data_IF_681127651969
#
_entry.id   IF_681127651969
#
_cell.length_a   1.000
_cell.length_b   1.000
_cell.length_c   1.000
_cell.angle_alpha   90.00
_cell.angle_beta   90.00
_cell.angle_gamma   90.00
#
_symmetry.space_group_name_H-M   'P 1'
#
loop_
_entity.id
_entity.type
_entity.pdbx_description
1 polymer ?
#
# COMPACT_ATOMS: atom_id res chain seq x y z
N UNK A 1 -6.79 -37.95 9.62
CA UNK A 1 -7.18 -38.19 8.45
C UNK A 1 -8.00 -36.40 8.02
N UNK A 2 -6.61 -35.47 7.82
CA UNK A 2 -7.11 -34.14 6.82
C UNK A 2 -7.46 -33.76 5.45
N UNK A 3 -7.92 -35.13 5.07
CA UNK A 3 -7.32 -34.94 3.30
C UNK A 3 -9.13 -33.38 2.81
N UNK A 4 -10.19 -33.30 4.02
CA UNK A 4 -11.13 -32.18 3.57
C UNK A 4 -10.44 -31.16 3.73
N UNK A 5 -9.57 -30.76 4.38
CA UNK A 5 -8.87 -29.42 4.93
C UNK A 5 -7.43 -29.43 4.10
N UNK A 6 -6.98 -30.30 3.48
CA UNK A 6 -6.36 -29.86 2.45
C UNK A 6 -6.59 -29.81 1.23
N UNK A 7 -7.99 -30.24 1.00
CA UNK A 7 -8.74 -29.99 -0.55
C UNK A 7 -8.96 -28.73 -0.46
N UNK A 8 -9.65 -28.41 0.26
CA UNK A 8 -10.31 -26.86 0.58
C UNK A 8 -9.27 -25.45 0.73
N UNK A 9 -7.97 -25.96 1.59
CA UNK A 9 -6.80 -25.01 1.51
C UNK A 9 -6.38 -25.33 -0.60
N UNK A 10 -5.80 -26.16 -0.43
CA UNK A 10 -6.07 -26.07 -2.48
C UNK A 10 -6.94 -25.05 -3.16
N UNK A 11 -8.24 -25.53 -2.83
CA UNK A 11 -9.09 -24.78 -3.33
C UNK A 11 -9.71 -23.16 -2.99
N UNK A 12 -9.06 -22.75 -2.37
CA UNK A 12 -8.70 -21.40 -1.82
C UNK A 12 -7.02 -20.65 -2.49
N UNK A 13 -6.11 -21.65 -2.58
CA UNK A 13 -5.01 -21.17 -3.26
C UNK A 13 -5.55 -20.59 -4.76
N UNK A 14 -6.35 -21.80 -5.24
CA UNK A 14 -6.78 -21.98 -6.74
C UNK A 14 -7.78 -20.63 -7.13
N UNK A 15 -8.38 -20.79 -5.93
CA UNK A 15 -9.16 -19.27 -6.35
C UNK A 15 -8.07 -17.79 -6.15
N UNK A 16 -7.21 -17.85 -5.13
CA UNK A 16 -6.69 -16.78 -5.37
C UNK A 16 -5.59 -16.34 -6.70
N UNK A 17 -5.19 -17.57 -7.18
CA UNK A 17 -4.10 -17.35 -8.04
C UNK A 17 -5.03 -17.26 -9.47
N UNK A 18 -6.40 -17.46 -9.84
CA UNK A 18 -7.22 -17.32 -10.53
C UNK A 18 -7.63 -15.84 -10.49
N UNK A 19 -7.98 -14.89 -8.93
CA UNK A 19 -8.61 -13.97 -8.97
C UNK A 19 -7.12 -12.76 -9.49
N UNK A 20 -5.92 -13.11 -8.98
CA UNK A 20 -5.04 -12.85 -9.24
C UNK A 20 -4.50 -12.58 -10.76
N UNK A 21 -4.38 -14.10 -11.41
CA UNK A 21 -4.31 -13.86 -13.05
C UNK A 21 -5.52 -12.85 -13.59
N UNK A 22 -6.46 -13.23 -13.29
CA UNK A 22 -7.99 -12.30 -14.12
C UNK A 22 -7.42 -10.70 -13.72
N UNK A 23 -6.96 -10.42 -12.60
CA UNK A 23 -6.97 -8.56 -12.60
C UNK A 23 -5.23 -8.34 -12.95
N UNK A 24 -4.12 -9.40 -12.95
CA UNK A 24 -3.23 -9.03 -14.29
C UNK A 24 -3.98 -8.82 -15.10
N UNK A 25 -4.53 -9.47 -16.22
CA UNK A 25 -5.06 -9.69 -17.44
C UNK A 25 -5.90 -8.90 -17.54
N UNK A 26 -6.57 -7.36 -16.63
CA UNK A 26 -7.45 -6.50 -16.41
C UNK A 26 -8.65 -6.40 -16.47
N UNK A 27 -9.21 -7.69 -16.08
CA UNK A 27 -10.68 -8.62 -16.08
C UNK A 27 -10.64 -8.25 -15.05
N UNK A 28 -10.99 -6.69 -14.33
CA UNK A 28 -11.81 -6.76 -13.26
C UNK A 28 -12.80 -7.50 -12.29
N UNK A 29 -13.77 -7.16 -12.63
CA UNK A 29 -15.23 -7.43 -12.84
C UNK A 29 -14.70 -8.82 -12.31
N UNK A 30 -14.17 -9.79 -13.37
CA UNK A 30 -14.28 -11.37 -12.90
C UNK A 30 -13.13 -11.37 -11.92
N UNK A 31 -12.07 -10.71 -11.67
CA UNK A 31 -11.49 -10.54 -10.52
C UNK A 31 -12.14 -10.61 -9.29
N UNK A 32 -12.65 -9.36 -9.27
CA UNK A 32 -13.99 -9.28 -7.77
C UNK A 32 -14.83 -9.92 -7.96
N UNK A 33 -15.96 -11.24 -8.94
CA UNK A 33 -15.82 -11.83 -8.42
C UNK A 33 -15.66 -13.17 -8.33
N UNK A 34 -14.35 -13.57 -8.44
CA UNK A 34 -13.54 -14.65 -7.32
C UNK A 34 -13.75 -14.57 -6.45
N UNK A 35 -12.86 -13.16 -6.13
CA UNK A 35 -12.36 -12.33 -4.93
C UNK A 35 -13.16 -12.59 -3.85
N UNK A 36 -14.70 -12.03 -4.03
CA UNK A 36 -15.98 -12.34 -3.20
C UNK A 36 -15.99 -13.49 -3.02
N UNK A 37 -16.23 -14.60 -3.83
CA UNK A 37 -15.65 -15.96 -2.60
C UNK A 37 -14.32 -16.57 -2.04
N UNK A 38 -13.50 -15.72 -2.27
CA UNK A 38 -12.39 -15.92 -1.40
C UNK A 38 -12.77 -15.28 0.15
N UNK A 39 -13.42 -14.24 0.22
CA UNK A 39 -13.72 -13.32 0.89
C UNK A 39 -14.80 -13.48 2.14
N UNK A 40 -15.39 -14.85 1.55
CA UNK A 40 -16.74 -15.38 1.88
C UNK A 40 -15.93 -16.70 2.89
N UNK A 41 -15.34 -17.17 1.93
CA UNK A 41 -14.03 -18.28 2.74
C UNK A 41 -13.51 -18.17 3.73
N UNK A 42 -12.72 -17.22 3.88
CA UNK A 42 -11.73 -16.41 4.69
C UNK A 42 -12.71 -16.09 5.61
N UNK A 43 -14.00 -15.47 5.74
CA UNK A 43 -15.22 -15.36 6.76
C UNK A 43 -15.44 -16.44 7.39
N UNK A 44 -15.87 -17.61 6.76
CA UNK A 44 -16.48 -19.35 7.37
C UNK A 44 -15.37 -19.94 8.09
N UNK A 45 -13.90 -19.41 7.79
CA UNK A 45 -13.23 -20.39 7.92
C UNK A 45 -12.59 -19.30 9.20
N UNK A 46 -12.90 -18.24 9.65
CA UNK A 46 -12.73 -17.49 10.74
C UNK A 46 -13.42 -17.79 12.33
N UNK A 47 -14.06 -18.54 12.18
CA UNK A 47 -15.44 -19.24 12.80
C UNK A 47 -14.50 -19.69 14.01
N UNK A 48 -14.82 -19.87 15.66
CA UNK A 48 -13.93 -20.41 16.73
C UNK A 48 -13.40 -21.88 16.24
N UNK A 49 -12.36 -22.48 16.56
CA UNK A 49 -11.91 -23.30 16.08
C UNK A 49 -11.45 -23.46 14.99
N UNK A 50 -11.65 -22.83 13.73
CA UNK A 50 -10.95 -23.01 12.08
C UNK A 50 -9.68 -21.72 12.35
N UNK A 51 -8.60 -22.01 11.24
CA UNK A 51 -7.79 -20.82 11.46
C UNK A 51 -8.25 -20.61 9.87
N UNK A 52 -7.98 -19.18 9.14
CA UNK A 52 -6.84 -18.26 9.35
C UNK A 52 -6.79 -17.36 9.91
N UNK A 53 -6.20 -16.84 10.98
CA UNK A 53 -5.54 -15.67 11.46
C UNK A 53 -6.55 -14.46 10.43
N UNK A 54 -7.22 -13.55 11.82
CA UNK A 54 -7.25 -12.39 11.08
C UNK A 54 -6.57 -11.24 10.13
N UNK A 55 -5.47 -11.71 10.25
CA UNK A 55 -4.60 -11.11 8.71
C UNK A 55 -5.03 -11.55 7.57
N UNK A 56 -5.49 -13.14 7.27
CA UNK A 56 -6.07 -13.21 5.97
C UNK A 56 -7.46 -12.90 5.41
N UNK A 57 -7.97 -12.59 6.18
CA UNK A 57 -9.49 -11.67 5.94
C UNK A 57 -8.48 -9.97 5.66
N UNK A 58 -8.55 -9.55 6.17
CA UNK A 58 -7.70 -8.45 5.74
C UNK A 58 -7.23 -7.94 4.70
N UNK A 59 -6.25 -9.04 4.52
CA UNK A 59 -5.72 -9.00 3.34
C UNK A 59 -6.42 -9.32 1.97
N UNK A 60 -7.75 -10.69 2.25
CA UNK A 60 -8.56 -10.23 0.77
C UNK A 60 -9.19 -9.69 0.90
N UNK A 61 -9.70 -9.28 1.58
CA UNK A 61 -10.36 -7.56 1.15
C UNK A 61 -9.98 -6.47 0.78
N UNK A 62 -8.61 -6.00 1.41
CA UNK A 62 -7.17 -5.06 0.48
C UNK A 62 -7.53 -5.56 -1.23
N UNK A 63 -7.27 -6.62 -0.90
CA UNK A 63 -7.19 -7.32 -2.45
C UNK A 63 -8.69 -7.04 -3.03
N UNK A 64 -9.75 -7.20 -2.45
CA UNK A 64 -10.83 -6.66 -3.53
C UNK A 64 -11.21 -5.55 -3.36
N UNK A 65 -10.66 -4.60 -2.33
CA UNK A 65 -11.07 -2.87 -2.73
C UNK A 65 -10.59 -2.80 -3.71
N UNK A 66 -9.11 -3.39 -4.17
CA UNK A 66 -8.26 -2.85 -5.04
C UNK A 66 -8.71 -3.20 -6.55
N UNK A 67 -9.37 -4.35 -6.86
CA UNK A 67 -10.17 -4.81 -7.63
C UNK A 67 -11.29 -3.92 -7.99
N UNK A 68 -12.33 -3.68 -6.59
CA UNK A 68 -13.35 -3.01 -7.46
C UNK A 68 -13.13 -1.57 -7.54
N UNK A 69 -12.09 -0.96 -6.97
CA UNK A 69 -11.65 0.49 -7.41
C UNK A 69 -11.03 0.16 -8.85
N UNK A 70 -10.03 -0.92 -9.45
CA UNK A 70 -9.98 -1.10 -10.47
C UNK A 70 -10.65 -1.39 -12.07
N UNK A 71 -11.92 -2.08 -11.52
CA UNK A 71 -13.10 -2.27 -12.03
C UNK A 71 -14.01 -0.95 -11.91
N UNK A 72 -13.61 0.58 -11.46
CA UNK A 72 -14.40 1.54 -11.57
C UNK A 72 -15.21 1.42 -10.27
N UNK A 73 -15.90 0.81 -9.15
CA UNK A 73 -16.79 0.91 -8.03
C UNK A 73 -16.10 1.22 -7.08
N UNK A 74 -15.54 2.51 -7.28
CA UNK A 74 -15.23 3.28 -6.04
C UNK A 74 -16.01 3.49 -4.60
N UNK A 75 -17.36 3.46 -4.57
CA UNK A 75 -18.09 3.58 -3.60
C UNK A 75 -18.13 2.47 -2.68
N UNK A 76 -17.98 0.95 -3.55
CA UNK A 76 -18.00 -0.06 -3.05
C UNK A 76 -16.61 -0.77 -1.90
N UNK A 77 -15.53 -0.25 -3.23
CA UNK A 77 -13.98 -0.22 -2.84
C UNK A 77 -14.04 0.40 -1.55
N UNK A 78 -14.93 1.78 -1.65
CA UNK A 78 -14.48 2.54 0.18
C UNK A 78 -15.84 1.59 1.16
N UNK A 79 -16.51 1.16 1.43
CA UNK A 79 -16.96 0.69 2.00
C UNK A 79 -16.33 -0.95 2.16
N UNK A 80 -15.38 -1.56 1.40
CA UNK A 80 -14.22 -2.68 2.20
C UNK A 80 -13.30 -2.14 2.82
N UNK A 81 -13.10 -0.80 2.24
CA UNK A 81 -12.03 -0.20 3.35
C UNK A 81 -12.41 0.24 4.60
N UNK A 82 -13.55 0.53 4.90
CA UNK A 82 -14.06 0.80 6.33
C UNK A 82 -14.53 -0.40 6.90
N UNK A 83 -15.07 -1.60 6.40
CA UNK A 83 -15.02 -3.22 6.86
C UNK A 83 -13.73 -3.28 7.49
N UNK A 84 -12.53 -3.04 6.62
CA UNK A 84 -11.04 -3.38 7.34
C UNK A 84 -10.60 -2.47 8.04
N UNK A 85 -10.70 -1.45 8.51
CA UNK A 85 -10.55 -0.87 9.59
C UNK A 85 -11.14 -1.37 10.94
N UNK A 86 -12.73 -1.84 10.52
CA UNK A 86 -13.45 -2.08 11.36
C UNK A 86 -12.82 -3.55 12.26
N UNK A 87 -12.57 -4.32 10.96
CA UNK A 87 -11.87 -5.74 11.66
C UNK A 87 -10.62 -5.08 12.51
N UNK A 88 -9.65 -4.43 11.68
CA UNK A 88 -8.06 -3.82 12.53
C UNK A 88 -8.54 -3.15 13.87
N UNK A 89 -9.22 -2.40 14.14
CA UNK A 89 -9.70 -1.41 15.43
C UNK A 89 -9.82 -3.07 16.31
N UNK A 90 -10.57 -3.63 16.35
CA UNK A 90 -11.35 -4.88 17.18
C UNK A 90 -10.19 -5.89 16.77
N UNK A 91 -8.87 -6.45 15.37
CA UNK A 91 -7.86 -7.01 16.30
C UNK A 91 -7.33 -5.99 17.14
N UNK A 92 -6.44 -5.10 17.08
CA UNK A 92 -6.02 -4.01 17.81
C UNK A 92 -6.74 -4.45 19.34
N UNK A 93 -7.88 -3.97 19.96
CA UNK A 93 -8.39 -4.67 21.11
C UNK A 93 -8.24 -5.64 20.92
N UNK A 94 -8.83 -6.42 20.74
CA UNK A 94 -8.31 -7.97 21.58
C UNK A 94 -6.83 -7.94 21.65
N UNK A 95 -6.01 -8.03 20.67
CA UNK A 95 -4.30 -8.22 20.89
C UNK A 95 -3.85 -6.93 20.86
N UNK A 96 -3.35 -6.27 21.48
CA UNK A 96 -2.37 -4.59 21.91
C UNK A 96 -1.51 -5.13 20.69
N UNK A 97 -0.83 -5.94 20.84
CA UNK A 97 0.43 -6.28 19.56
C UNK A 97 0.63 -6.15 18.48
N UNK A 98 -1.17 -5.99 18.15
CA UNK A 98 -1.58 -5.70 16.91
C UNK A 98 -1.55 -4.45 16.59
N UNK A 99 -1.77 -3.37 17.67
CA UNK A 99 -1.59 -1.82 17.23
C UNK A 99 -0.92 -1.33 16.12
N UNK A 100 0.66 -1.66 16.09
CA UNK A 100 1.10 -1.17 14.94
C UNK A 100 0.40 -1.20 13.79
N UNK A 101 -0.05 -2.93 13.62
CA UNK A 101 -0.39 -3.16 12.12
C UNK A 101 -1.65 -2.09 11.71
N UNK A 102 -2.89 -1.85 12.92
CA UNK A 102 -3.86 -0.90 12.76
C UNK A 102 -3.28 0.18 12.46
N UNK A 103 -2.31 0.94 12.83
CA UNK A 103 -1.94 2.15 12.05
C UNK A 103 -1.90 2.41 10.68
N UNK A 104 -0.97 0.92 10.23
CA UNK A 104 -0.63 0.74 8.80
C UNK A 104 -1.89 1.33 8.17
N UNK A 105 -2.97 0.26 8.06
CA UNK A 105 -4.10 0.35 7.89
C UNK A 105 -4.56 1.83 7.75
N UNK A 106 -4.80 2.52 8.59
CA UNK A 106 -5.50 3.53 9.01
C UNK A 106 -4.80 4.54 8.15
N UNK A 107 -3.17 4.71 8.25
CA UNK A 107 -2.67 5.96 7.46
C UNK A 107 -3.14 5.28 5.95
N UNK A 108 -3.10 3.98 5.01
CA UNK A 108 -3.16 3.46 4.12
C UNK A 108 -4.49 3.78 3.63
N UNK A 109 -5.40 4.18 4.13
CA UNK A 109 -7.21 3.97 3.91
C UNK A 109 -6.97 5.63 3.89
N UNK A 110 -6.49 6.61 4.76
CA UNK A 110 -6.13 7.57 4.70
C UNK A 110 -6.09 8.34 3.10
N UNK A 111 -4.85 7.75 2.30
CA UNK A 111 -4.63 7.58 1.56
C UNK A 111 -5.23 7.79 0.59
N UNK A 112 -6.18 6.97 0.05
CA UNK A 112 -7.82 6.50 -0.40
C UNK A 112 -8.43 7.36 -0.25
N UNK A 113 -8.81 8.01 1.16
CA UNK A 113 -9.65 9.13 1.14
C UNK A 113 -9.04 10.27 0.72
N UNK A 114 -7.72 10.69 0.43
CA UNK A 114 -7.14 11.87 0.02
C UNK A 114 -7.44 11.46 -2.00
N UNK A 115 -7.41 10.32 -2.22
CA UNK A 115 -7.23 10.60 -3.65
C UNK A 115 -8.69 10.37 -4.37
N UNK A 116 -9.94 10.09 -3.67
CA UNK A 116 -11.34 10.68 -3.86
C UNK A 116 -11.72 11.98 -3.26
N UNK A 117 -10.85 13.01 -3.13
CA UNK A 117 -10.74 13.91 -2.72
C UNK A 117 -11.87 13.98 -1.63
N UNK A 118 -11.98 13.26 -0.10
CA UNK A 118 -12.24 13.54 0.66
C UNK A 118 -11.01 13.56 2.09
N UNK A 119 -11.17 15.32 2.08
CA UNK A 119 -10.08 15.11 3.13
C UNK A 119 -10.63 15.54 4.30
N UNK A 120 -11.94 15.28 4.82
CA UNK A 120 -12.51 15.24 6.06
C UNK A 120 -12.05 13.97 6.80
N UNK A 121 -12.50 12.99 6.03
CA UNK A 121 -12.20 11.64 6.46
C UNK A 121 -11.23 10.89 6.86
N UNK A 122 -10.03 11.64 5.79
CA UNK A 122 -8.08 11.37 5.82
C UNK A 122 -7.95 12.04 7.32
N UNK A 123 -8.04 13.68 7.23
CA UNK A 123 -7.55 14.17 8.33
C UNK A 123 -8.41 13.17 9.88
N UNK A 124 -9.62 12.84 10.26
CA UNK A 124 -10.04 12.31 11.24
C UNK A 124 -9.22 10.48 11.43
N UNK A 125 -8.95 10.29 10.10
CA UNK A 125 -8.37 8.82 10.28
C UNK A 125 -6.42 9.17 10.74
N UNK A 126 -6.25 10.45 10.03
CA UNK A 126 -4.59 10.71 10.93
C UNK A 126 -4.87 10.92 12.31
N UNK A 127 -6.08 11.39 12.40
CA UNK A 127 -6.17 11.85 13.64
C UNK A 127 -6.15 10.46 15.24
N UNK A 128 -6.76 9.41 14.47
CA UNK A 128 -7.08 8.30 15.03
C UNK A 128 -5.40 7.85 15.12
N UNK A 129 -5.09 8.03 14.16
CA UNK A 129 -4.30 6.94 13.72
C UNK A 129 -2.65 7.53 14.77
N UNK A 130 -2.23 8.83 14.85
CA UNK A 130 -2.22 9.58 15.77
C UNK A 130 -2.40 9.35 17.46
N UNK A 131 -3.50 9.19 17.99
CA UNK A 131 -3.99 8.97 18.85
C UNK A 131 -3.48 7.95 19.15
N UNK A 132 -3.98 6.40 17.82
CA UNK A 132 -3.11 5.41 18.57
C UNK A 132 -1.91 4.54 18.47
N UNK A 133 -0.83 5.80 17.68
CA UNK A 133 0.38 5.75 17.49
C UNK A 133 1.05 5.91 19.14
N UNK A 134 0.28 7.05 19.55
CA UNK A 134 0.95 7.49 20.86
C UNK A 134 0.78 6.70 22.10
N UNK A 135 0.05 5.45 21.97
CA UNK A 135 0.11 4.74 22.89
C UNK A 135 0.86 3.28 22.56
N UNK A 136 2.02 3.75 21.30
CA UNK A 136 2.49 2.58 21.06
C UNK A 136 4.37 3.19 22.20
N UNK A 137 5.11 1.91 22.30
CA UNK A 137 6.08 2.31 22.45
C UNK A 137 7.10 3.18 21.57
N UNK A 138 8.21 4.04 22.11
CA UNK A 138 9.17 4.94 20.91
C UNK A 138 9.22 4.13 19.68
N UNK A 139 10.06 2.56 20.39
CA UNK A 139 10.42 1.59 19.44
C UNK A 139 9.82 0.57 19.56
N UNK A 140 9.45 0.24 18.30
CA UNK A 140 8.31 -1.16 18.48
C UNK A 140 9.19 -2.33 17.87
N UNK A 141 8.46 -3.72 18.38
CA UNK A 141 9.39 -4.77 17.58
C UNK A 141 9.54 -5.14 16.57
N UNK A 142 10.67 -5.58 15.75
CA UNK A 142 10.03 -6.04 14.37
C UNK A 142 9.84 -7.39 13.49
N UNK A 143 9.39 -7.99 14.65
CA UNK A 143 8.81 -9.53 14.74
C UNK A 143 8.04 -9.42 13.41
N UNK A 144 7.29 -8.83 13.41
CA UNK A 144 6.11 -8.67 12.36
C UNK A 144 6.28 -7.69 11.02
N UNK A 145 7.55 -7.45 10.75
CA UNK A 145 8.03 -7.13 9.73
C UNK A 145 7.90 -7.25 8.52
N UNK A 146 8.04 -7.84 7.87
CA UNK A 146 7.23 -8.89 6.92
C UNK A 146 5.98 -8.75 6.28
N UNK A 147 5.23 -8.99 7.53
CA UNK A 147 3.86 -9.17 7.58
C UNK A 147 3.89 -6.89 7.36
N UNK A 148 4.18 -6.32 8.12
CA UNK A 148 3.98 -4.92 7.98
C UNK A 148 4.13 -4.40 6.45
N UNK A 149 5.43 -4.31 6.45
CA UNK A 149 6.28 -4.15 4.92
C UNK A 149 5.55 -4.57 3.73
N UNK A 150 4.90 -5.83 3.31
CA UNK A 150 3.95 -6.21 2.86
C UNK A 150 2.69 -4.93 2.51
N UNK A 151 1.64 -5.22 3.57
CA UNK A 151 0.66 -4.24 3.39
C UNK A 151 1.02 -2.99 2.95
N UNK A 152 2.40 -2.01 3.49
CA UNK A 152 2.35 -0.61 3.59
C UNK A 152 3.30 -0.87 1.88
N UNK A 153 3.62 -1.70 1.68
CA UNK A 153 4.09 -1.47 -0.28
C UNK A 153 3.06 -1.94 -1.28
N UNK A 154 1.92 -2.89 -0.58
CA UNK A 154 0.74 -2.67 -1.33
C UNK A 154 -0.26 -1.77 -1.25
N UNK A 155 -0.08 -0.70 0.04
CA UNK A 155 -0.87 0.56 0.29
C UNK A 155 -0.36 1.54 -0.67
N UNK A 156 1.09 1.93 -0.81
CA UNK A 156 2.08 2.51 -1.61
C UNK A 156 1.87 2.07 -2.80
N UNK A 157 1.53 1.19 -3.50
CA UNK A 157 1.37 1.17 -4.85
C UNK A 157 0.44 1.56 -5.24
N UNK A 158 -0.76 0.80 -4.52
CA UNK A 158 -1.88 1.41 -4.95
C UNK A 158 -2.38 3.17 -4.91
N UNK A 159 -1.61 4.03 -3.65
CA UNK A 159 -1.27 5.53 -4.17
C UNK A 159 -0.61 5.88 -4.86
N UNK A 160 -0.20 5.33 -5.25
CA UNK A 160 1.30 5.78 -6.65
C UNK A 160 0.54 5.58 -7.59
N UNK A 161 -0.72 4.59 -8.32
CA UNK A 161 -1.08 4.37 -9.50
C UNK A 161 -1.50 5.97 -10.80
N UNK A 162 -1.67 6.69 -9.83
CA UNK A 162 -1.66 8.11 -10.04
C UNK A 162 -0.75 8.78 -10.88
N UNK A 163 0.36 8.44 -10.41
CA UNK A 163 1.34 9.16 -10.60
C UNK A 163 2.21 8.27 -12.03
N UNK A 164 1.85 6.63 -11.99
CA UNK A 164 2.52 6.10 -13.21
C UNK A 164 1.19 5.88 -14.12
N UNK A 165 0.01 6.29 -13.86
CA UNK A 165 -1.10 5.99 -15.30
C UNK A 165 -0.82 6.93 -16.75
N UNK A 166 -0.42 6.19 -17.95
CA UNK A 166 -0.62 6.84 -18.90
C UNK A 166 -2.03 7.52 -19.43
N UNK A 167 -2.39 8.74 -19.50
CA UNK A 167 -3.57 9.51 -20.14
C UNK A 167 -3.31 9.73 -21.69
N UNK A 168 -4.43 9.39 -22.03
CA UNK A 168 -4.50 10.17 -23.52
C UNK A 168 -4.26 11.31 -23.42
N UNK A 169 -3.32 11.58 -24.49
CA UNK A 169 -2.63 12.40 -25.07
C UNK A 169 -1.84 13.62 -23.84
N UNK A 170 -1.13 12.79 -23.19
CA UNK A 170 0.05 12.89 -22.32
C UNK A 170 1.22 12.27 -22.65
N UNK A 171 2.45 12.05 -22.36
CA UNK A 171 3.68 11.14 -22.66
C UNK A 171 3.53 10.45 -21.88
N UNK A 172 3.96 9.12 -22.31
CA UNK A 172 4.40 7.65 -21.05
C UNK A 172 4.93 8.13 -20.08
N UNK A 173 4.90 7.85 -18.48
CA UNK A 173 5.40 7.82 -17.82
C UNK A 173 7.21 7.60 -17.95
N UNK A 174 8.16 8.44 -17.24
CA UNK A 174 9.21 7.57 -17.29
C UNK A 174 9.36 6.57 -16.32
N UNK A 175 10.12 5.52 -17.35
CA UNK A 175 10.07 4.04 -16.53
C UNK A 175 8.94 3.14 -16.46
N UNK A 176 7.89 3.61 -17.42
CA UNK A 176 6.36 2.90 -17.93
C UNK A 176 6.81 2.07 -19.28
N UNK A 177 6.66 1.25 -19.02
CA UNK A 177 6.89 0.16 -20.51
C UNK A 177 4.93 -0.12 -21.11
N UNK A 178 4.27 0.92 -21.79
CA UNK A 178 3.07 0.33 -22.45
C UNK A 178 2.74 -0.71 -23.14
N UNK A 179 3.62 -1.58 -23.33
CA UNK A 179 3.88 -2.85 -24.49
C UNK A 179 3.35 -4.11 -23.10
N UNK A 180 3.86 -3.56 -22.02
CA UNK A 180 3.90 -4.82 -20.82
C UNK A 180 2.33 -4.52 -20.35
N UNK A 181 2.06 -5.83 -20.20
CA UNK A 181 0.78 -6.37 -19.97
C UNK A 181 0.58 -6.13 -18.08
N UNK A 182 1.52 -6.65 -17.65
CA UNK A 182 1.79 -6.08 -15.84
C UNK A 182 2.05 -5.18 -15.46
N UNK A 183 1.74 -3.60 -15.13
CA UNK A 183 2.39 -2.30 -14.47
C UNK A 183 2.09 -2.66 -13.25
N UNK A 184 3.44 -2.41 -12.87
CA UNK A 184 4.04 -2.65 -11.13
C UNK A 184 2.59 -1.54 -10.62
N UNK A 185 2.31 -0.70 -11.09
CA UNK A 185 1.03 0.27 -10.29
C UNK A 185 -0.27 0.19 -10.57
N UNK A 186 -0.62 -0.59 -11.23
CA UNK A 186 -2.11 -0.70 -11.51
C UNK A 186 -2.73 -1.25 -10.49
N UNK A 187 -2.75 -1.72 -9.41
CA UNK A 187 -2.64 -2.88 -8.26
C UNK A 187 -2.70 -3.99 -8.70
N UNK A 188 -1.89 -4.36 -9.72
CA UNK A 188 -2.21 -5.74 -10.39
C UNK A 188 -1.75 -6.64 -9.61
N UNK A 189 -0.31 -6.17 -8.86
CA UNK A 189 0.63 -7.33 -8.61
C UNK A 189 0.86 -6.65 -6.80
N UNK A 190 0.18 -7.07 -6.11
CA UNK A 190 0.04 -6.66 -4.76
C UNK A 190 1.02 -7.47 -3.85
N UNK A 191 1.11 -8.81 -4.81
CA UNK A 191 2.33 -10.32 -4.31
C UNK A 191 3.76 -9.43 -4.30
N UNK A 192 4.02 -8.83 -3.77
CA UNK A 192 5.60 -8.50 -3.99
C UNK A 192 6.23 -9.75 -3.42
N UNK A 193 6.01 -10.47 -3.12
CA UNK A 193 6.60 -12.00 -3.11
C UNK A 193 6.72 -12.86 -4.85
N UNK A 194 5.66 -12.29 -5.82
CA UNK A 194 5.70 -12.67 -7.24
C UNK A 194 6.49 -12.52 -7.87
N UNK A 195 7.35 -13.30 -8.45
CA UNK A 195 8.79 -12.93 -8.98
C UNK A 195 8.47 -12.59 -10.27
N UNK A 196 7.52 -12.52 -11.10
CA UNK A 196 6.77 -11.63 -12.48
C UNK A 196 6.64 -10.36 -11.74
N UNK A 197 6.01 -9.97 -10.45
CA UNK A 197 5.48 -8.82 -10.48
C UNK A 197 6.90 -7.98 -10.19
N UNK A 198 7.94 -8.42 -9.13
CA UNK A 198 9.18 -7.95 -8.98
C UNK A 198 10.02 -7.64 -10.21
N UNK A 199 9.59 -8.87 -11.14
CA UNK A 199 10.25 -8.18 -12.34
C UNK A 199 9.82 -6.57 -13.07
N UNK A 200 8.43 -6.65 -12.95
CA UNK A 200 7.78 -5.20 -13.88
C UNK A 200 8.02 -4.47 -12.69
N UNK A 201 8.20 -4.20 -11.57
CA UNK A 201 8.87 -3.43 -10.30
C UNK A 201 10.23 -2.71 -10.56
N UNK A 202 11.07 -3.60 -10.78
CA UNK A 202 12.17 -3.61 -11.48
C UNK A 202 12.76 -2.88 -12.31
N UNK A 203 11.83 -2.95 -13.91
CA UNK A 203 12.18 -2.39 -14.68
C UNK A 203 11.77 -1.09 -14.82
N UNK A 204 11.76 -0.72 -15.76
CA UNK A 204 12.44 1.24 -15.99
C UNK A 204 13.22 2.17 -14.48
N UNK A 205 13.49 1.28 -13.62
CA UNK A 205 14.36 2.03 -12.20
C UNK A 205 15.72 2.80 -12.69
N UNK A 206 16.48 2.47 -13.64
CA UNK A 206 17.15 2.82 -14.52
C UNK A 206 17.37 4.52 -14.89
N UNK A 207 15.74 4.04 -15.44
CA UNK A 207 15.35 5.35 -16.53
C UNK A 207 14.94 6.36 -15.73
N UNK A 208 14.53 5.82 -14.28
CA UNK A 208 14.28 7.10 -13.23
C UNK A 208 14.68 7.51 -12.37
N UNK A 209 16.30 6.38 -12.32
CA UNK A 209 17.42 6.87 -11.68
C UNK A 209 18.20 8.09 -12.39
N UNK A 210 18.15 7.72 -13.99
CA UNK A 210 18.82 8.80 -14.93
C UNK A 210 17.98 9.95 -15.19
N UNK A 211 16.68 9.86 -15.12
CA UNK A 211 15.85 11.21 -15.52
C UNK A 211 16.24 11.93 -13.81
N UNK A 212 16.20 11.62 -12.48
CA UNK A 212 16.50 12.20 -11.18
C UNK A 212 18.13 12.78 -11.48
N UNK A 213 18.79 11.92 -12.35
CA UNK A 213 20.32 12.54 -11.85
C UNK A 213 20.01 13.77 -13.03
N UNK A 214 19.59 13.59 -14.32
CA UNK A 214 19.08 14.99 -14.76
C UNK A 214 18.42 16.23 -14.38
N UNK A 215 17.36 15.58 -13.86
CA UNK A 215 16.56 16.27 -12.82
C UNK A 215 17.49 17.40 -11.74
N UNK A 216 17.93 16.81 -11.40
CA UNK A 216 19.30 17.61 -10.17
C UNK A 216 19.83 18.91 -10.53
N UNK A 217 20.32 18.34 -11.94
CA UNK A 217 20.89 19.55 -12.72
C UNK A 217 20.02 20.26 -13.41
N UNK A 218 18.60 20.64 -13.37
CA UNK A 218 18.29 21.21 -14.17
C UNK A 218 16.50 21.78 -12.48
N UNK A 219 16.78 22.88 -12.73
CA UNK A 219 16.14 23.33 -10.85
C UNK A 219 14.33 22.80 -11.80
N UNK A 220 13.92 23.58 -12.96
CA UNK A 220 12.75 23.87 -13.33
C UNK A 220 11.48 23.24 -12.98
N UNK A 221 11.66 21.91 -12.98
CA UNK A 221 10.40 20.71 -12.92
C UNK A 221 10.80 19.90 -11.48
N UNK A 222 10.59 20.63 -10.45
CA UNK A 222 10.76 20.33 -9.08
C UNK A 222 9.49 19.24 -8.87
N UNK A 223 8.17 19.64 -9.54
CA UNK A 223 7.32 18.60 -9.19
C UNK A 223 7.17 17.45 -10.11
N UNK A 224 8.00 17.19 -11.30
CA UNK A 224 8.54 15.93 -12.00
C UNK A 224 9.68 15.19 -11.16
N UNK A 225 10.40 15.83 -10.38
CA UNK A 225 11.43 15.45 -9.49
C UNK A 225 10.79 14.77 -8.10
N UNK A 226 9.70 15.23 -7.23
CA UNK A 226 8.79 14.66 -6.18
C UNK A 226 8.53 13.34 -6.84
N UNK A 227 7.63 13.73 -8.49
CA UNK A 227 7.13 12.78 -8.89
C UNK A 227 7.71 10.97 -9.07
N UNK A 228 8.82 11.52 -9.43
CA UNK A 228 10.11 10.68 -9.92
C UNK A 228 10.54 9.52 -8.79
N UNK A 229 10.87 11.14 -7.96
CA UNK A 229 11.51 10.29 -6.60
C UNK A 229 10.79 9.13 -5.89
N UNK A 230 8.65 9.88 -5.70
CA UNK A 230 8.28 8.74 -5.21
C UNK A 230 7.94 7.20 -5.92
N UNK A 231 8.21 7.24 -7.36
CA UNK A 231 7.42 6.66 -8.15
C UNK A 231 9.21 5.18 -7.76
N UNK A 232 10.30 5.94 -7.97
CA UNK A 232 11.65 5.37 -7.52
C UNK A 232 11.19 4.44 -5.83
N UNK A 233 11.22 5.40 -5.01
CA UNK A 233 11.27 4.92 -4.05
C UNK A 233 9.88 3.66 -3.72
N UNK A 234 8.69 4.12 -4.10
CA UNK A 234 7.75 2.85 -4.76
C UNK A 234 8.36 1.59 -4.90
N UNK A 235 9.19 1.73 -6.04
CA UNK A 235 9.49 0.47 -6.85
C UNK A 235 10.59 -0.09 -5.99
N UNK A 236 11.19 0.53 -4.89
CA UNK A 236 12.57 -0.05 -4.35
C UNK A 236 11.53 -0.65 -3.17
N UNK A 237 10.76 -0.34 -2.13
CA UNK A 237 9.95 -0.13 -1.32
C UNK A 237 9.65 -2.01 -1.53
N UNK A 238 9.02 -1.92 -2.84
CA UNK A 238 9.10 -3.32 -3.02
C UNK A 238 9.72 -4.55 -3.31
N UNK A 239 11.01 -4.10 -3.69
CA UNK A 239 12.18 -4.78 -3.99
C UNK A 239 12.89 -5.09 -2.82
N UNK A 240 12.86 -4.18 -1.47
CA UNK A 240 13.34 -5.06 -0.38
C UNK A 240 13.13 -6.40 0.43
N UNK A 241 14.69 -7.07 0.28
CA UNK A 241 14.04 -8.00 1.26
C UNK A 241 14.03 -8.35 2.71
N UNK A 242 14.40 -7.29 3.42
CA UNK A 242 14.69 -7.65 4.92
C UNK A 242 15.03 -6.10 5.55
N UNK A 243 14.67 -6.30 7.39
CA UNK A 243 14.38 -4.86 7.89
C UNK A 243 15.69 -4.02 7.49
N UNK A 244 16.66 -4.66 7.77
CA UNK A 244 18.11 -3.79 7.19
C UNK A 244 18.22 -2.64 5.76
N UNK A 245 17.87 -3.80 5.02
CA UNK A 245 17.65 -2.91 3.56
C UNK A 245 16.76 -1.65 3.74
N UNK A 246 15.56 -2.41 4.19
CA UNK A 246 14.61 -0.93 4.51
C UNK A 246 14.72 0.04 4.81
N UNK A 247 15.65 -0.20 5.96
CA UNK A 247 16.52 0.93 7.00
C UNK A 247 17.37 1.99 6.20
N UNK A 248 17.95 1.41 5.35
CA UNK A 248 19.16 1.64 4.43
C UNK A 248 18.82 2.40 3.23
N UNK A 249 17.98 2.02 2.75
CA UNK A 249 17.25 2.50 1.57
C UNK A 249 16.31 2.95 1.18
N UNK A 250 14.96 2.69 2.00
CA UNK A 250 13.23 3.38 2.00
C UNK A 250 13.46 4.40 2.40
N UNK A 251 13.66 4.22 3.91
CA UNK A 251 13.47 5.30 4.63
C UNK A 251 14.39 6.51 4.72
N UNK A 252 15.43 6.61 4.21
CA UNK A 252 16.03 7.70 3.32
C UNK A 252 15.34 9.05 2.17
N UNK A 253 15.14 7.84 1.35
CA UNK A 253 14.32 8.16 -0.02
C UNK A 253 13.21 8.25 0.35
N UNK A 254 12.38 7.93 1.46
CA UNK A 254 10.81 8.73 2.12
C UNK A 254 11.25 10.01 2.17
N UNK A 255 12.09 10.30 3.40
CA UNK A 255 12.77 11.66 3.97
C UNK A 255 12.80 12.65 2.67
N UNK A 256 13.51 12.07 1.38
CA UNK A 256 14.18 13.07 0.47
C UNK A 256 12.92 13.67 -0.44
N UNK A 257 11.88 12.45 -0.27
CA UNK A 257 10.61 12.69 -0.94
C UNK A 257 10.26 13.91 -0.34
N UNK A 258 9.97 13.76 1.51
CA UNK A 258 8.99 15.17 1.74
C UNK A 258 9.83 15.85 1.84
N UNK A 259 11.16 16.33 1.73
CA UNK A 259 12.25 17.47 1.41
C UNK A 259 11.84 18.28 0.12
N UNK A 260 11.64 17.24 -0.82
CA UNK A 260 11.39 18.12 -2.11
C UNK A 260 9.72 18.71 -2.05
N UNK A 261 8.41 17.83 -1.90
CA UNK A 261 7.46 18.15 -1.27
C UNK A 261 7.27 19.41 -0.63
N UNK A 262 7.89 19.29 0.53
CA UNK A 262 7.89 20.52 1.69
C UNK A 262 8.73 22.16 0.39
N UNK A 263 9.87 21.54 -0.35
CA UNK A 263 9.91 22.90 -1.17
C UNK A 263 8.79 23.66 -2.50
N UNK A 264 8.40 22.29 -2.42
CA UNK A 264 7.33 22.86 -3.86
C UNK A 264 6.36 23.68 -3.45
N UNK A 265 5.82 23.47 -2.19
CA UNK A 265 4.55 24.25 -1.67
C UNK A 265 3.28 23.89 -1.49
N UNK A 266 3.15 22.68 -2.02
CA UNK A 266 1.76 21.82 -2.28
C UNK A 266 1.94 20.58 -1.57
N UNK A 267 0.56 21.07 -0.41
CA UNK A 267 -0.30 20.70 0.44
C UNK A 267 -0.72 19.45 0.66
N UNK A 268 -1.33 18.89 -0.56
CA UNK A 268 -2.00 18.26 -0.86
C UNK A 268 -0.69 16.63 -0.97
N UNK A 269 0.36 16.69 -2.18
CA UNK A 269 1.16 15.61 -1.93
C UNK A 269 2.34 15.85 -0.48
N UNK A 270 2.02 17.13 -0.29
CA UNK A 270 3.36 16.89 1.16
C UNK A 270 2.42 16.17 2.06
N UNK A 271 1.01 16.27 1.99
CA UNK A 271 0.38 15.03 3.60
C UNK A 271 0.57 13.59 2.63
N UNK A 272 0.21 13.34 1.23
CA UNK A 272 1.09 12.28 0.90
C UNK A 272 2.77 11.70 1.01
N UNK A 273 3.27 12.59 1.32
CA UNK A 273 4.79 11.91 1.00
C UNK A 273 5.15 11.58 2.41
N UNK A 274 4.36 12.63 3.84
CA UNK A 274 4.60 12.56 5.15
C UNK A 274 3.45 10.92 5.55
N UNK A 275 2.66 10.56 5.01
CA UNK A 275 1.88 9.26 5.36
C UNK A 275 2.80 8.47 4.45
N UNK A 276 3.32 8.05 3.68
CA UNK A 276 4.52 6.99 3.28
C UNK A 276 5.87 7.46 3.88
N UNK A 277 5.94 7.86 4.28
CA UNK A 277 7.07 8.12 5.22
C UNK A 277 6.82 7.74 6.74
N UNK A 278 5.47 7.90 7.15
CA UNK A 278 4.90 7.55 8.16
C UNK A 278 4.74 5.73 8.30
N UNK A 279 4.99 5.34 7.00
CA UNK A 279 4.11 4.47 6.92
C UNK A 279 5.49 3.17 7.09
N UNK A 280 6.68 3.78 6.50
CA UNK A 280 7.93 3.37 6.23
C UNK A 280 8.21 3.18 7.58
N UNK A 281 8.85 4.44 8.26
CA UNK A 281 8.72 4.45 10.01
C UNK A 281 7.98 3.09 10.55
N UNK A 282 6.55 3.08 10.91
CA UNK A 282 5.91 2.15 11.30
C UNK A 282 6.14 0.81 10.75
N UNK A 283 6.54 0.64 9.84
CA UNK A 283 7.19 -1.06 9.32
C UNK A 283 8.63 -1.41 10.21
N UNK A 284 9.29 -0.30 10.35
CA UNK A 284 10.54 0.09 10.91
C UNK A 284 10.66 0.24 12.13
N UNK A 285 9.52 -0.25 13.26
CA UNK A 285 9.60 -0.21 14.04
C UNK A 285 10.01 1.05 14.82
N UNK A 286 9.92 2.46 13.95
CA UNK A 286 10.43 3.63 14.31
C UNK A 286 8.98 4.28 14.99
N UNK A 287 8.16 3.93 15.97
CA UNK A 287 6.74 4.42 15.76
C UNK A 287 7.20 6.19 16.55
N UNK A 288 7.52 6.44 17.41
CA UNK A 288 7.70 7.73 17.57
C UNK A 288 8.15 8.92 16.50
N UNK A 289 8.87 8.28 15.54
CA UNK A 289 8.81 9.23 14.39
C UNK A 289 7.87 8.97 13.26
N UNK A 290 7.54 8.27 13.37
CA UNK A 290 5.90 7.92 12.59
C UNK A 290 4.75 8.95 12.74
N UNK A 291 4.39 8.93 14.29
CA UNK A 291 3.66 10.03 14.98
C UNK A 291 3.67 11.44 14.81
N UNK A 292 5.08 11.95 14.12
CA UNK A 292 5.81 12.90 14.18
C UNK A 292 5.29 13.48 12.72
N UNK A 293 4.91 12.42 11.56
CA UNK A 293 5.18 12.56 10.26
C UNK A 293 3.49 12.38 10.22
N UNK A 294 2.81 11.58 11.01
CA UNK A 294 1.15 11.42 10.39
C UNK A 294 0.25 12.66 11.08
N UNK A 295 0.74 13.25 12.32
CA UNK A 295 0.60 15.08 12.71
C UNK A 295 0.72 15.80 11.51
N UNK A 296 1.94 15.84 11.04
CA UNK A 296 2.32 16.78 10.11
C UNK A 296 1.20 16.17 8.91
N UNK A 297 1.26 15.41 8.48
CA UNK A 297 0.21 14.89 7.55
C UNK A 297 -1.10 15.45 7.46
N UNK A 298 -1.52 15.11 8.67
CA UNK A 298 -3.23 15.76 9.26
C UNK A 298 -3.24 17.19 9.26
N UNK A 299 -1.97 17.98 9.17
CA UNK A 299 -2.04 19.46 8.94
C UNK A 299 -2.28 19.51 7.54
N UNK A 300 -1.76 19.13 6.60
CA UNK A 300 -1.38 19.76 5.55
C UNK A 300 -2.39 19.03 4.80
N UNK A 301 -3.41 18.61 5.15
CA UNK A 301 -4.74 17.73 4.26
C UNK A 301 -6.01 18.95 4.25
#
# INVERSE_FOLDING_TARGET
>A
MNLGRDAVHKETKILMDLAHGLAEAGRFGEAVTVQLEIVDFCRASGAPGSYPLPDSVAWSLLDLAIYLDLDGRTEASLEIEQEILTLQRRTAEAEPRRATGMVIWMAGAALRFLDVGDGLSARDLLREAVAACDQLPAEGGMANFGFHQGVQAALFARSGARDERSEAGRPVPVGVDPGRSRQPVAGRGLHHWAFSVREDYRAGLEAIDQAIADAGAVPHDAAGLGTLLRRRTIRQSVLCHGPRDFADEVIPALASSVDVERRLLGAGRLSRALIDQALGHLVAGANARAVGALREAGQAV
#
